data_IF_021590409301
#
_entry.id   IF_021590409301
#
_cell.length_a   1.000
_cell.length_b   1.000
_cell.length_c   1.000
_cell.angle_alpha   90.00
_cell.angle_beta   90.00
_cell.angle_gamma   90.00
#
_symmetry.space_group_name_H-M   'P 1'
#
loop_
_entity.id
_entity.type
_entity.pdbx_description
1 polymer ?
#
# COMPACT_ATOMS: atom_id res chain seq x y z
N UNK A 1 -15.69 10.33 30.28
CA UNK A 1 -16.11 10.96 29.04
C UNK A 1 -15.20 9.88 28.31
N UNK A 2 -14.67 8.45 28.90
CA UNK A 2 -13.73 7.87 27.99
C UNK A 2 -14.39 6.57 27.70
N UNK A 3 -15.67 6.04 27.81
CA UNK A 3 -16.50 4.82 27.75
C UNK A 3 -17.33 4.53 26.23
N UNK A 4 -16.87 5.42 25.36
CA UNK A 4 -17.77 5.17 24.41
C UNK A 4 -17.41 4.92 22.88
N UNK A 5 -15.78 4.18 23.13
CA UNK A 5 -15.06 4.14 21.74
C UNK A 5 -14.78 2.56 21.69
N UNK A 6 -15.44 1.89 22.33
CA UNK A 6 -15.17 0.56 22.01
C UNK A 6 -16.40 -0.47 20.63
N UNK A 7 -15.49 -0.65 19.72
CA UNK A 7 -16.43 -0.87 18.73
C UNK A 7 -17.41 -1.54 18.90
N UNK A 8 -19.03 -0.89 19.26
CA UNK A 8 -20.14 -1.54 19.51
C UNK A 8 -20.09 -2.45 18.37
N UNK A 9 -19.73 -3.68 18.31
CA UNK A 9 -20.36 -4.39 17.22
C UNK A 9 -21.74 -5.01 17.21
N UNK A 10 -22.30 -4.56 17.91
CA UNK A 10 -23.68 -4.98 18.02
C UNK A 10 -24.93 -3.95 17.57
N UNK A 11 -24.61 -2.40 17.10
CA UNK A 11 -25.07 -1.48 16.72
C UNK A 11 -25.28 -0.65 15.39
N UNK A 12 -24.22 -0.99 14.97
CA UNK A 12 -24.66 -0.69 13.33
C UNK A 12 -24.04 -1.94 12.61
N UNK A 13 -24.92 -2.41 11.34
CA UNK A 13 -24.31 -3.58 10.55
C UNK A 13 -23.47 -3.40 9.88
N UNK A 14 -22.62 -3.77 9.99
CA UNK A 14 -20.85 -3.71 9.41
C UNK A 14 -21.20 -3.77 8.10
N UNK A 15 -21.95 -4.17 7.64
CA UNK A 15 -23.10 -4.21 6.10
C UNK A 15 -22.80 -2.45 5.31
N UNK A 16 -23.51 -1.60 6.43
CA UNK A 16 -23.20 -0.27 5.75
C UNK A 16 -22.19 0.72 6.38
N UNK A 17 -21.31 0.24 6.73
CA UNK A 17 -19.68 0.66 7.02
C UNK A 17 -19.18 0.39 5.44
N UNK A 18 -19.16 -1.45 5.55
CA UNK A 18 -18.39 -1.30 3.88
C UNK A 18 -19.36 -0.84 2.80
N UNK A 19 -20.46 -0.48 2.54
CA UNK A 19 -21.55 0.30 1.75
C UNK A 19 -20.75 1.42 1.69
N UNK A 20 -20.37 2.10 2.73
CA UNK A 20 -19.77 3.26 2.84
C UNK A 20 -18.70 3.95 2.43
N UNK A 21 -17.81 2.77 3.00
CA UNK A 21 -16.53 2.75 2.48
C UNK A 21 -15.80 2.29 0.86
N UNK A 22 -17.01 1.33 0.31
CA UNK A 22 -16.60 0.94 -1.65
C UNK A 22 -16.62 2.45 -2.04
N UNK A 23 -16.83 3.41 -1.93
CA UNK A 23 -17.32 4.45 -3.21
C UNK A 23 -16.10 5.11 -3.27
N UNK A 24 -15.73 5.22 -1.92
CA UNK A 24 -14.14 6.12 -1.26
C UNK A 24 -12.69 5.25 -1.64
N UNK A 25 -13.06 4.09 -1.94
CA UNK A 25 -11.56 3.19 -2.46
C UNK A 25 -11.52 2.73 -3.94
N UNK A 26 -12.55 3.20 -4.51
CA UNK A 26 -12.57 3.21 -6.09
C UNK A 26 -11.74 3.74 -6.86
N UNK A 27 -11.39 4.90 -6.87
CA UNK A 27 -9.75 5.69 -7.11
C UNK A 27 -8.37 4.90 -6.92
N UNK A 28 -8.43 4.19 -5.71
CA UNK A 28 -7.24 3.34 -5.23
C UNK A 28 -7.54 2.28 -6.31
N UNK A 29 -9.26 1.36 -5.92
CA UNK A 29 -8.94 0.62 -7.06
C UNK A 29 -8.29 0.32 -8.52
N UNK A 30 -8.50 1.77 -8.97
CA UNK A 30 -8.07 1.92 -10.45
C UNK A 30 -6.71 2.14 -10.50
N UNK A 31 -5.89 2.94 -9.68
CA UNK A 31 -4.71 2.48 -9.45
C UNK A 31 -3.84 1.69 -9.36
N UNK A 32 -4.40 0.56 -8.61
CA UNK A 32 -3.97 -0.75 -7.87
C UNK A 32 -3.97 -1.55 -8.99
N UNK A 33 -5.31 -1.81 -9.77
CA UNK A 33 -5.15 -2.37 -11.01
C UNK A 33 -3.99 -1.96 -11.92
N UNK A 34 -3.33 -1.63 -12.34
CA UNK A 34 -2.26 -1.01 -12.99
C UNK A 34 -1.09 -1.52 -12.54
N UNK A 35 -0.83 -1.28 -11.53
CA UNK A 35 0.47 -1.39 -10.39
C UNK A 35 0.69 -2.28 -9.97
N UNK A 36 -0.51 -3.12 -9.50
CA UNK A 36 -0.68 -4.35 -8.96
C UNK A 36 -0.51 -5.51 -10.06
N UNK A 37 -0.92 -5.51 -11.39
CA UNK A 37 -1.01 -6.03 -12.48
C UNK A 37 0.63 -6.14 -12.71
N UNK A 38 1.39 -4.90 -12.68
CA UNK A 38 2.63 -4.22 -13.36
C UNK A 38 3.30 -5.75 -12.60
N UNK A 39 3.43 -5.45 -10.86
CA UNK A 39 4.20 -5.79 -9.88
C UNK A 39 3.99 -7.29 -10.18
N UNK A 40 2.64 -7.76 -10.44
CA UNK A 40 2.88 -9.66 -10.83
C UNK A 40 3.13 -9.97 -12.22
N UNK A 41 3.59 -9.18 -13.24
CA UNK A 41 4.10 -9.71 -14.23
C UNK A 41 5.51 -9.24 -13.72
N UNK A 42 6.37 -8.34 -13.22
CA UNK A 42 7.44 -8.13 -12.81
C UNK A 42 7.88 -9.41 -12.32
N UNK A 43 7.48 -9.71 -11.13
CA UNK A 43 7.85 -10.85 -10.28
C UNK A 43 7.88 -12.38 -11.64
N UNK A 44 7.23 -11.97 -12.09
CA UNK A 44 7.12 -13.53 -13.02
C UNK A 44 8.43 -13.10 -13.83
N UNK A 45 8.51 -12.25 -14.58
CA UNK A 45 9.68 -11.77 -15.34
C UNK A 45 11.12 -12.41 -14.66
N UNK A 46 10.88 -12.08 -13.33
CA UNK A 46 12.16 -12.52 -12.63
C UNK A 46 12.23 -14.23 -12.59
N UNK A 47 11.47 -15.10 -12.96
CA UNK A 47 11.48 -16.18 -12.99
C UNK A 47 10.57 -17.16 -11.49
N UNK A 48 10.70 -15.75 -10.83
CA UNK A 48 9.87 -16.42 -9.50
C UNK A 48 8.47 -16.82 -9.34
N UNK A 49 7.66 -17.79 -8.08
CA UNK A 49 6.56 -18.11 -8.31
C UNK A 49 5.86 -17.79 -8.49
N UNK A 50 4.21 -17.92 -8.56
CA UNK A 50 3.16 -17.58 -9.26
C UNK A 50 2.61 -17.14 -7.72
N UNK A 51 2.78 -17.70 -6.78
CA UNK A 51 2.43 -17.50 -5.61
C UNK A 51 2.46 -16.45 -4.56
N UNK A 52 4.25 -16.18 -4.92
CA UNK A 52 5.22 -14.91 -4.19
C UNK A 52 4.23 -13.35 -3.99
N UNK A 53 3.82 -13.17 -5.41
CA UNK A 53 3.16 -11.53 -5.08
C UNK A 53 2.09 -11.72 -4.09
N UNK A 54 1.10 -12.77 -4.34
CA UNK A 54 -0.11 -11.92 -3.55
C UNK A 54 0.22 -12.61 -2.37
N UNK A 55 1.38 -13.40 -1.66
CA UNK A 55 1.89 -14.03 -0.77
C UNK A 55 2.89 -12.53 -0.14
N UNK A 56 4.11 -11.85 -0.92
CA UNK A 56 4.04 -10.40 -0.53
C UNK A 56 3.10 -9.30 -0.29
N UNK A 57 2.18 -8.94 -1.01
CA UNK A 57 0.91 -8.39 -0.82
C UNK A 57 0.16 -8.42 0.44
N UNK A 58 0.13 -10.08 0.83
CA UNK A 58 -0.71 -10.20 2.49
C UNK A 58 -0.13 -9.67 3.12
N UNK A 59 1.63 -10.33 3.27
CA UNK A 59 2.42 -10.25 4.35
C UNK A 59 3.44 -9.06 4.63
N UNK A 60 3.95 -8.42 3.83
CA UNK A 60 4.65 -7.26 3.80
C UNK A 60 3.86 -6.16 2.96
N UNK A 61 2.90 -5.89 2.67
CA UNK A 61 1.98 -4.71 2.06
C UNK A 61 2.74 -3.46 2.01
N UNK A 62 3.88 -3.29 1.12
CA UNK A 62 5.13 -2.45 1.10
C UNK A 62 4.80 -1.33 -0.35
N UNK A 63 4.14 -1.96 -1.59
CA UNK A 63 3.92 -1.67 -2.72
C UNK A 63 5.28 -1.61 -2.96
N UNK A 64 6.21 -0.38 -2.97
CA UNK A 64 7.57 -0.12 -3.49
C UNK A 64 8.64 -1.08 -2.77
N UNK A 65 8.65 -1.06 -1.94
CA UNK A 65 9.13 -2.33 -1.03
C UNK A 65 9.08 -3.86 -1.72
N UNK A 66 8.13 -4.18 -1.79
CA UNK A 66 7.87 -5.62 -2.40
C UNK A 66 8.52 -5.60 -4.03
N UNK A 67 8.67 -4.63 -4.85
CA UNK A 67 9.68 -4.72 -6.10
C UNK A 67 11.19 -4.75 -5.62
N UNK A 68 11.39 -4.05 -5.01
CA UNK A 68 12.69 -4.64 -4.10
C UNK A 68 13.14 -5.59 -3.46
N UNK A 69 12.02 -6.25 -2.59
CA UNK A 69 12.64 -7.48 -2.25
C UNK A 69 12.04 -8.12 -3.16
N UNK A 70 11.56 -8.32 -4.16
CA UNK A 70 11.41 -9.54 -5.07
C UNK A 70 12.87 -9.51 -6.05
N UNK A 71 13.44 -8.64 -6.14
CA UNK A 71 15.29 -8.20 -6.69
C UNK A 71 15.90 -8.80 -5.60
N UNK A 72 15.84 -8.87 -4.36
CA UNK A 72 16.60 -9.05 -3.68
C UNK A 72 16.93 -10.43 -3.44
N UNK A 73 15.75 -11.45 -3.70
CA UNK A 73 15.26 -12.74 -3.65
C UNK A 73 16.41 -13.48 -4.62
N UNK A 74 16.60 -12.72 -5.69
CA UNK A 74 17.93 -13.45 -6.15
C UNK A 74 19.08 -13.06 -6.38
N UNK A 75 19.39 -12.29 -5.33
CA UNK A 75 20.81 -11.86 -4.84
C UNK A 75 21.08 -12.61 -4.17
N UNK A 76 22.51 -12.76 -3.46
CA UNK A 76 23.04 -12.84 -2.30
C UNK A 76 22.46 -12.69 -1.24
N UNK A 77 22.47 -13.35 -0.08
CA UNK A 77 21.73 -13.22 1.24
C UNK A 77 22.46 -12.19 2.00
N UNK A 78 21.80 -10.99 2.33
CA UNK A 78 22.35 -10.15 2.81
C UNK A 78 20.58 -8.95 3.96
N UNK A 79 20.69 -10.10 5.00
CA UNK A 79 19.59 -9.59 5.60
C UNK A 79 19.54 -8.26 6.30
N UNK A 80 21.02 -7.95 6.30
CA UNK A 80 20.97 -6.42 6.90
C UNK A 80 21.13 -4.79 5.79
N UNK A 81 21.24 -5.52 4.30
CA UNK A 81 21.04 -4.48 3.84
C UNK A 81 19.83 -4.44 3.34
N UNK A 82 18.68 -5.70 3.46
CA UNK A 82 17.86 -6.23 2.97
C UNK A 82 17.18 -4.76 3.91
N UNK A 83 17.70 -5.06 5.47
CA UNK A 83 16.60 -4.50 7.06
C UNK A 83 16.76 -2.71 6.15
N UNK A 84 18.22 -2.10 6.06
CA UNK A 84 18.32 -0.86 6.05
C UNK A 84 17.89 -0.36 4.78
N UNK A 85 17.23 -1.08 3.50
CA UNK A 85 16.54 -1.02 2.67
C UNK A 85 15.17 -0.61 2.72
N UNK A 86 14.73 -1.58 3.45
CA UNK A 86 13.73 -1.73 3.79
C UNK A 86 13.24 -0.08 4.64
N UNK A 87 13.98 0.10 5.28
CA UNK A 87 13.74 1.07 6.41
C UNK A 87 13.96 2.41 5.68
N UNK A 88 14.53 2.13 4.94
CA UNK A 88 14.64 3.69 4.18
C UNK A 88 13.57 3.91 3.36
N UNK A 89 12.75 2.96 2.51
CA UNK A 89 11.88 3.07 1.68
C UNK A 89 10.05 2.66 2.49
N UNK A 90 10.30 3.00 3.44
CA UNK A 90 8.92 2.42 4.18
C UNK A 90 9.22 3.68 5.65
N UNK A 91 10.12 4.55 5.77
CA UNK A 91 10.32 5.32 6.89
C UNK A 91 8.94 6.34 6.55
N UNK A 92 8.52 6.32 5.63
CA UNK A 92 7.35 7.56 5.88
C UNK A 92 5.81 7.06 6.21
N UNK A 93 5.63 5.18 6.30
CA UNK A 93 4.94 4.92 7.13
C UNK A 93 5.03 4.84 9.00
N UNK A 94 6.41 4.94 9.42
CA UNK A 94 6.51 5.56 10.80
C UNK A 94 5.63 6.85 11.15
N UNK A 95 5.57 7.86 10.10
CA UNK A 95 4.87 9.29 10.31
C UNK A 95 3.15 9.10 9.63
N UNK A 96 2.87 7.90 9.43
CA UNK A 96 1.34 8.02 9.04
C UNK A 96 1.11 7.01 10.01
N UNK A 97 1.80 6.21 10.83
CA UNK A 97 1.36 5.54 12.27
C UNK A 97 1.09 6.71 13.15
N UNK A 98 2.26 7.32 13.41
CA UNK A 98 2.15 8.42 14.19
C UNK A 98 0.91 9.10 14.37
N UNK A 99 0.78 9.88 12.88
CA UNK A 99 -0.32 10.87 12.73
C UNK A 99 -2.08 10.35 12.97
N UNK A 100 -1.96 8.73 12.79
CA UNK A 100 -3.17 7.66 12.41
C UNK A 100 -3.33 7.57 14.71
N UNK A 101 -2.74 7.39 15.10
CA UNK A 101 -2.70 6.47 16.10
C UNK A 101 -4.17 6.95 17.25
N UNK A 102 -3.99 8.30 16.97
CA UNK A 102 -5.09 9.22 17.94
C UNK A 102 -6.79 8.66 17.18
N UNK A 103 -6.51 8.25 16.00
CA UNK A 103 -7.70 8.01 15.37
C UNK A 103 -8.33 6.91 14.82
N UNK A 104 -7.34 5.57 15.58
CA UNK A 104 -7.44 4.05 15.27
C UNK A 104 -7.32 3.82 16.94
N UNK A 105 -7.30 5.07 17.89
CA UNK A 105 -7.38 4.35 19.81
C UNK A 105 -8.70 4.34 19.64
N UNK A 106 -8.68 2.79 20.88
CA UNK A 106 -9.90 2.20 20.75
C UNK A 106 -10.83 1.01 19.92
N UNK A 107 -10.18 0.57 19.00
CA UNK A 107 -10.24 -0.58 18.07
C UNK A 107 -9.86 -1.64 18.37
N UNK A 108 -8.96 -2.15 19.22
CA UNK A 108 -8.58 -3.42 19.43
C UNK A 108 -7.61 -3.93 18.47
N UNK A 109 -7.78 -4.90 18.32
CA UNK A 109 -7.35 -5.96 16.88
C UNK A 109 -7.50 -5.15 15.61
N UNK A 110 -8.46 -4.17 15.56
CA UNK A 110 -8.58 -3.50 14.21
C UNK A 110 -7.82 -2.33 13.98
N UNK A 111 -7.46 -1.91 15.36
CA UNK A 111 -6.42 -0.80 15.47
C UNK A 111 -5.28 -1.38 14.55
N UNK A 112 -4.41 -2.82 15.43
CA UNK A 112 -3.40 -3.15 14.98
C UNK A 112 -3.29 -3.31 13.29
N UNK A 113 -4.50 -4.20 12.65
CA UNK A 113 -4.61 -4.46 11.60
C UNK A 113 -4.61 -2.88 10.60
N UNK A 114 -5.47 -2.03 11.09
CA UNK A 114 -5.16 -0.68 10.04
C UNK A 114 -3.93 -0.07 10.33
N UNK A 115 -3.49 -0.02 11.13
CA UNK A 115 -2.43 0.21 11.25
C UNK A 115 -1.12 -0.50 10.36
N UNK A 116 -1.16 -2.07 10.67
CA UNK A 116 -0.30 -3.37 9.26
C UNK A 116 -0.32 -2.44 7.93
N UNK A 117 -1.74 -2.44 7.77
CA UNK A 117 -1.89 -2.47 6.51
C UNK A 117 -2.58 -1.26 5.54
N UNK A 118 -1.92 -0.18 6.34
CA UNK A 118 -1.81 1.18 5.92
C UNK A 118 -0.99 1.50 4.80
N UNK A 119 -1.14 1.78 3.68
CA UNK A 119 -0.68 2.80 2.60
C UNK A 119 -0.72 3.94 2.24
N UNK A 120 -0.13 4.64 1.33
CA UNK A 120 0.04 5.80 0.97
C UNK A 120 -1.89 6.12 0.67
N UNK A 121 -2.24 5.74 0.13
CA UNK A 121 -3.97 5.88 -0.49
C UNK A 121 -4.91 5.58 0.72
N UNK A 122 -4.64 4.59 1.21
CA UNK A 122 -5.41 4.22 2.87
C UNK A 122 -5.15 5.47 3.61
N UNK A 123 -3.87 6.03 3.79
CA UNK A 123 -3.43 7.12 4.72
C UNK A 123 -4.27 8.48 3.95
N UNK A 124 -4.04 8.93 2.39
CA UNK A 124 -5.32 9.75 2.40
C UNK A 124 -6.13 9.99 2.41
N UNK A 125 -7.14 8.58 2.16
CA UNK A 125 -8.61 8.73 2.13
C UNK A 125 -8.59 8.65 4.23
N UNK A 126 -8.40 7.82 4.90
CA UNK A 126 -9.02 7.56 6.64
C UNK A 126 -8.12 9.23 7.21
N UNK A 127 -7.53 9.90 6.80
CA UNK A 127 -7.14 10.80 7.58
C UNK A 127 -7.89 12.14 7.16
N UNK A 128 -8.93 11.86 6.11
CA UNK A 128 -9.59 13.18 5.92
C UNK A 128 -11.34 12.84 5.74
N UNK A 129 -11.22 11.52 5.44
CA UNK A 129 -12.71 10.42 5.38
C UNK A 129 -13.23 10.75 6.66
N UNK A 130 -14.66 10.88 6.68
CA UNK A 130 -16.00 11.10 7.51
C UNK A 130 -17.07 10.28 7.25
N UNK A 131 -17.40 9.15 8.00
CA UNK A 131 -18.38 8.48 8.11
C UNK A 131 -19.96 9.11 7.82
N UNK A 132 -20.49 8.84 6.91
CA UNK A 132 -22.08 8.88 6.92
C UNK A 132 -22.70 8.96 8.68
N UNK A 133 -23.46 9.84 8.96
CA UNK A 133 -24.55 9.76 10.09
C UNK A 133 -25.00 8.39 10.10
N UNK A 134 -24.89 7.32 11.33
CA UNK A 134 -25.14 6.52 11.77
C UNK A 134 -24.59 5.34 11.37
N UNK A 135 -23.13 5.52 10.47
CA UNK A 135 -22.30 4.71 9.82
C UNK A 135 -21.23 4.58 11.50
N UNK A 136 -20.46 3.66 11.90
CA UNK A 136 -19.51 3.21 13.18
C UNK A 136 -18.16 3.72 12.46
N UNK A 137 -17.72 4.40 12.25
CA UNK A 137 -16.52 5.23 12.14
C UNK A 137 -15.09 3.91 12.04
N UNK A 138 -15.19 3.43 12.97
CA UNK A 138 -14.07 2.05 12.84
C UNK A 138 -14.33 1.13 12.17
N UNK A 139 -15.34 0.82 11.99
CA UNK A 139 -15.59 -0.47 11.02
C UNK A 139 -15.54 0.57 9.35
N UNK A 140 -15.91 1.86 9.09
CA UNK A 140 -15.53 2.03 8.29
C UNK A 140 -13.99 2.36 7.39
N UNK A 141 -13.19 2.76 8.69
CA UNK A 141 -12.25 3.05 8.28
C UNK A 141 -11.28 1.47 8.90
N UNK A 142 -12.21 0.31 9.25
CA UNK A 142 -11.43 -0.87 8.43
C UNK A 142 -11.55 -1.55 7.19
N UNK A 143 -12.72 -0.99 6.67
CA UNK A 143 -12.99 -1.75 5.66
C UNK A 143 -12.75 -0.75 4.33
N UNK A 144 -12.51 0.52 4.39
CA UNK A 144 -11.56 0.96 3.54
C UNK A 144 -9.70 0.79 3.49
N UNK A 145 -9.45 -0.17 4.50
CA UNK A 145 -8.12 -0.35 4.65
C UNK A 145 -8.14 -2.32 4.21
N UNK A 146 -8.85 -2.89 4.53
CA UNK A 146 -9.28 -3.77 4.04
C UNK A 146 -9.55 -4.32 2.44
N UNK A 147 -10.49 -3.11 1.88
CA UNK A 147 -10.65 -3.06 0.07
C UNK A 147 -9.00 -2.45 -0.42
N UNK A 148 -8.53 -1.93 -0.20
CA UNK A 148 -7.49 -1.24 -0.30
C UNK A 148 -6.64 -2.54 -0.58
N UNK A 149 -5.76 -3.37 0.71
CA UNK A 149 -5.02 -4.78 0.88
C UNK A 149 -6.12 -5.69 -0.27
N UNK A 150 -6.84 -5.98 -0.16
CA UNK A 150 -7.55 -6.65 -1.34
C UNK A 150 -7.67 -6.24 -2.19
N UNK A 151 -7.23 -4.90 -3.07
CA UNK A 151 -6.92 -4.65 -4.53
C UNK A 151 -5.81 -4.80 -4.77
N UNK A 152 -4.94 -4.55 -3.73
CA UNK A 152 -3.47 -4.79 -4.25
C UNK A 152 -3.28 -6.43 -4.29
N UNK A 153 -3.32 -7.13 -3.07
CA UNK A 153 -3.12 -8.56 -3.29
C UNK A 153 -4.08 -9.05 -4.87
N UNK A 154 -5.27 -9.04 -5.06
CA UNK A 154 -6.09 -9.54 -5.94
C UNK A 154 -5.26 -9.49 -7.51
N UNK A 155 -4.99 -7.64 -7.41
CA UNK A 155 -4.67 -7.54 -8.50
C UNK A 155 -2.43 -8.01 -9.14
N UNK A 156 -1.82 -8.57 -7.91
CA UNK A 156 -0.76 -8.43 -7.88
C UNK A 156 -0.71 -10.17 -8.08
N UNK A 157 -1.81 -10.76 -7.64
CA UNK A 157 -2.02 -12.27 -8.02
C UNK A 157 -2.38 -12.50 -8.97
N UNK A 158 -3.51 -11.68 -10.45
CA UNK A 158 -3.71 -11.61 -11.49
C UNK A 158 -2.62 -11.15 -12.52
N UNK A 159 -1.31 -10.35 -11.85
CA UNK A 159 -0.43 -9.77 -12.81
C UNK A 159 0.29 -11.23 -12.77
N UNK A 160 0.48 -11.70 -11.52
CA UNK A 160 1.34 -13.40 -11.54
C UNK A 160 0.63 -14.35 -12.57
N UNK A 161 -0.52 -14.19 -12.40
CA UNK A 161 -0.82 -15.39 -13.28
C UNK A 161 -0.54 -14.56 -15.02
N UNK A 162 -1.10 -13.69 -15.50
CA UNK A 162 -0.70 -13.52 -16.37
C UNK A 162 0.40 -13.73 -16.89
N UNK A 163 1.28 -12.74 -16.19
CA UNK A 163 2.96 -13.33 -16.82
C UNK A 163 3.32 -14.44 -16.69
N UNK A 164 2.88 -15.84 -15.97
CA UNK A 164 2.83 -17.22 -16.18
C UNK A 164 2.25 -17.69 -17.37
N UNK A 165 1.48 -16.94 -18.00
CA UNK A 165 0.82 -17.72 -19.03
C UNK A 165 1.57 -16.95 -20.62
N UNK A 166 1.66 -15.78 -20.51
CA UNK A 166 2.28 -14.87 -21.88
C UNK A 166 3.69 -15.25 -21.35
N UNK A 167 4.34 -15.04 -22.77
CA UNK A 167 5.61 -15.04 -23.22
C UNK A 167 6.49 -13.31 -23.40
N UNK A 168 6.59 -13.17 -21.95
CA UNK A 168 6.76 -11.69 -21.89
C UNK A 168 8.46 -11.65 -22.12
N UNK A 169 8.82 -10.67 -23.24
CA UNK A 169 10.47 -10.71 -22.97
C UNK A 169 10.96 -9.86 -21.74
N UNK A 170 11.67 -10.07 -21.40
CA UNK A 170 12.28 -9.50 -20.05
C UNK A 170 12.88 -8.22 -20.79
N UNK A 171 13.33 -7.64 -21.88
CA UNK A 171 13.59 -6.72 -22.02
C UNK A 171 13.13 -5.35 -21.83
N UNK A 172 13.19 -4.69 -20.76
CA UNK A 172 12.81 -3.57 -20.53
C UNK A 172 11.79 -3.20 -18.84
N UNK A 173 11.77 -5.16 -18.48
CA UNK A 173 11.26 -5.17 -17.39
C UNK A 173 12.30 -4.40 -16.18
N UNK A 174 13.60 -4.32 -16.32
CA UNK A 174 14.03 -2.98 -15.23
C UNK A 174 13.77 -2.01 -15.15
N UNK A 175 13.23 -1.05 -16.52
CA UNK A 175 12.38 -0.20 -16.41
C UNK A 175 10.99 0.24 -16.17
N UNK A 176 10.11 -1.13 -15.32
CA UNK A 176 9.32 -0.79 -14.81
C UNK A 176 9.36 -0.39 -13.37
N UNK A 177 10.33 -1.08 -12.66
CA UNK A 177 10.54 -0.33 -11.12
C UNK A 177 11.18 1.35 -11.89
N UNK A 178 11.74 1.49 -12.80
CA UNK A 178 12.35 3.15 -12.89
C UNK A 178 10.88 3.60 -12.71
N UNK A 179 9.89 3.47 -13.70
CA UNK A 179 8.60 4.06 -14.25
C UNK A 179 7.60 4.38 -13.61
N UNK A 180 7.40 3.15 -12.37
CA UNK A 180 7.26 3.18 -11.34
C UNK A 180 7.40 4.41 -9.89
N UNK A 181 8.68 4.42 -10.05
CA UNK A 181 8.99 5.48 -9.07
C UNK A 181 9.10 6.84 -9.93
N UNK A 182 9.08 7.09 -11.06
CA UNK A 182 8.79 8.22 -11.78
C UNK A 182 7.25 8.45 -11.38
N UNK A 183 6.54 7.84 -12.23
CA UNK A 183 4.82 8.13 -11.52
C UNK A 183 4.84 8.28 -9.94
N UNK A 184 5.12 7.25 -8.86
CA UNK A 184 5.00 7.91 -7.55
C UNK A 184 5.94 9.15 -7.65
N UNK A 185 6.72 9.57 -8.19
CA UNK A 185 7.14 11.07 -7.33
C UNK A 185 6.30 12.17 -8.62
N UNK A 186 5.88 11.75 -9.47
CA UNK A 186 4.73 12.68 -10.38
C UNK A 186 3.41 12.92 -9.47
N UNK A 187 2.98 11.95 -9.08
CA UNK A 187 1.51 12.12 -8.25
C UNK A 187 1.70 12.44 -7.13
N UNK A 188 3.42 12.55 -6.24
CA UNK A 188 3.56 13.66 -5.12
C UNK A 188 3.89 14.50 -5.83
N UNK A 189 4.59 15.14 -6.73
CA UNK A 189 4.93 16.58 -6.85
C UNK A 189 3.67 16.93 -7.19
N UNK A 190 2.96 16.32 -8.05
CA UNK A 190 1.54 17.14 -8.57
C UNK A 190 0.56 17.27 -7.21
N UNK A 191 0.66 16.39 -6.26
CA UNK A 191 -0.27 17.00 -4.57
C UNK A 191 0.37 17.76 -3.80
N UNK A 192 1.39 18.04 -3.87
CA UNK A 192 1.96 18.68 -2.49
C UNK A 192 2.15 20.20 -3.71
N UNK A 193 1.84 21.56 -2.41
CA UNK A 193 1.93 22.82 -2.79
C UNK A 193 3.25 23.21 -2.72
N UNK A 194 4.43 22.54 -1.63
CA UNK A 194 5.80 23.02 -1.51
C UNK A 194 6.59 21.76 -1.99
N UNK A 195 7.44 21.89 -3.15
CA UNK A 195 8.48 21.12 -3.96
C UNK A 195 9.64 20.99 -3.03
N UNK A 196 9.65 21.82 -1.83
CA UNK A 196 11.41 21.72 -1.39
C UNK A 196 12.07 20.13 -0.76
N UNK A 197 11.40 19.77 -0.62
CA UNK A 197 11.26 17.99 -0.36
C UNK A 197 11.92 17.26 -1.00
N UNK A 198 11.23 17.53 -2.23
CA UNK A 198 11.08 16.68 -4.25
C UNK A 198 12.52 17.02 -4.38
N UNK A 199 12.95 18.35 -4.02
CA UNK A 199 14.26 19.48 -5.11
C UNK A 199 15.49 18.72 -3.90
N UNK A 200 15.26 18.63 -2.71
CA UNK A 200 16.24 18.21 -1.94
C UNK A 200 16.47 16.70 -2.17
N UNK A 201 15.63 15.99 -2.15
CA UNK A 201 15.81 14.01 -2.53
C UNK A 201 16.58 14.20 -4.01
N UNK A 202 16.39 14.81 -5.11
CA UNK A 202 16.86 14.94 -6.37
C UNK A 202 18.35 15.25 -6.56
N UNK A 203 18.32 16.17 -5.88
CA UNK A 203 19.71 17.38 -5.29
C UNK A 203 20.48 16.22 -4.68
N UNK A 204 20.31 15.85 -3.97
CA UNK A 204 21.24 15.19 -2.83
C UNK A 204 21.68 14.33 -3.25
N UNK A 205 21.51 13.01 -4.03
CA UNK A 205 21.86 12.25 -4.82
C UNK A 205 23.18 12.58 -6.20
N UNK A 206 22.74 13.46 -6.07
CA UNK A 206 23.72 14.74 -7.46
C UNK A 206 25.05 15.21 -6.90
N UNK A 207 25.33 15.16 -5.56
CA UNK A 207 26.41 16.30 -4.44
C UNK A 207 27.13 15.17 -4.03
N UNK A 208 26.41 13.88 -3.98
CA UNK A 208 27.25 12.78 -3.42
C UNK A 208 27.80 11.61 -4.30
#
# INVERSE_FOLDING_TARGET
MQEQNEINLNRAPAWRAFRAAAPQTLPVFAGYWVLGLGYGIYVQSLGLPVWLPPLMGTVVYGGSLEFVLASLLLGSFAPVSAFLMALMIQARHLFYGLTMLQRYRGYGLCSAYMIFAMSDETFSITCSAEPPEGVDKGWFMFFITLLDQIYWVANAAMGAALGSVLPFSTEGVDFVMTAMFVVIFLNQWEKEEQHASAIIGIAAPLVC
#
